data_IF_159243223579
#
_entry.id   IF_159243223579
#
_cell.length_a   1.000
_cell.length_b   1.000
_cell.length_c   1.000
_cell.angle_alpha   90.00
_cell.angle_beta   90.00
_cell.angle_gamma   90.00
#
_symmetry.space_group_name_H-M   'P 1'
#
loop_
_entity.id
_entity.type
_entity.pdbx_description
1 polymer ?
#
# COMPACT_ATOMS: atom_id res chain seq x y z
N UNK A 1 7.63 2.61 -25.42
CA UNK A 1 7.49 1.29 -24.33
C UNK A 1 8.17 2.16 -23.03
N UNK A 2 7.65 3.60 -22.31
CA UNK A 2 8.39 4.34 -21.04
C UNK A 2 8.67 3.24 -19.90
N UNK A 3 9.37 2.97 -19.54
CA UNK A 3 9.53 2.15 -18.16
C UNK A 3 9.47 3.18 -16.21
N UNK A 4 7.77 3.60 -16.61
CA UNK A 4 7.51 4.43 -15.61
C UNK A 4 7.18 3.78 -14.04
N UNK A 5 8.22 2.45 -14.09
CA UNK A 5 8.61 1.45 -12.67
C UNK A 5 9.88 2.08 -12.00
N UNK A 6 10.45 3.22 -11.41
CA UNK A 6 11.33 3.39 -10.76
C UNK A 6 11.04 4.69 -10.03
N UNK A 7 10.48 5.40 -9.62
CA UNK A 7 9.82 6.10 -9.08
C UNK A 7 9.40 6.02 -7.37
N UNK A 8 10.45 6.14 -6.62
CA UNK A 8 10.02 5.90 -4.91
C UNK A 8 9.50 7.20 -5.17
N UNK A 9 8.03 6.14 -4.25
CA UNK A 9 7.26 6.97 -3.73
C UNK A 9 5.87 7.04 -4.62
N UNK A 10 5.74 7.16 -5.60
CA UNK A 10 5.52 6.14 -6.62
C UNK A 10 4.52 5.32 -6.52
N UNK A 11 3.07 4.78 -5.81
CA UNK A 11 2.41 3.82 -5.54
C UNK A 11 1.58 3.20 -6.70
N UNK A 12 1.58 1.42 -7.40
CA UNK A 12 1.29 1.82 -8.34
C UNK A 12 -0.34 0.91 -8.09
N UNK A 13 -0.97 1.88 -8.55
CA UNK A 13 -2.53 1.13 -8.63
C UNK A 13 -2.70 0.12 -9.56
N UNK A 14 -2.72 -0.96 -8.99
CA UNK A 14 -2.90 -2.44 -9.51
C UNK A 14 -4.24 -2.47 -9.48
N UNK A 15 -4.92 -3.13 -10.52
CA UNK A 15 -6.66 -3.42 -10.73
C UNK A 15 -7.52 -4.19 -9.37
N UNK A 16 -6.15 -5.09 -9.04
CA UNK A 16 -6.86 -5.87 -8.09
C UNK A 16 -7.19 -5.23 -6.40
N UNK A 17 -6.20 -3.71 -6.80
CA UNK A 17 -6.08 -2.61 -5.37
C UNK A 17 -7.10 -1.92 -4.86
N UNK A 18 -8.20 -1.68 -5.52
CA UNK A 18 -9.05 -0.35 -5.68
C UNK A 18 -9.71 -1.08 -4.98
N UNK A 19 -10.13 -0.07 -3.83
CA UNK A 19 -11.24 -0.78 -2.70
C UNK A 19 -11.05 -1.38 -1.48
N UNK A 20 -9.75 -2.18 -1.35
CA UNK A 20 -8.96 -2.54 -0.62
C UNK A 20 -8.21 -1.54 0.11
N UNK A 21 -8.26 -1.67 1.88
CA UNK A 21 -7.56 -0.43 2.87
C UNK A 21 -5.94 -1.27 3.00
N UNK A 22 -5.24 -1.02 1.65
CA UNK A 22 -4.02 -2.64 2.47
C UNK A 22 -3.35 -1.21 3.47
N UNK A 23 -3.28 0.33 3.33
CA UNK A 23 -2.39 0.84 4.00
C UNK A 23 -3.36 0.94 5.50
N UNK A 24 -4.06 0.04 6.10
CA UNK A 24 -4.18 -0.14 7.44
C UNK A 24 -3.12 -1.69 7.79
N UNK A 25 -3.13 -2.33 6.93
CA UNK A 25 -2.10 -3.40 7.70
C UNK A 25 -0.89 -2.69 8.67
N UNK A 26 0.33 -1.86 8.11
CA UNK A 26 1.41 -1.66 8.96
C UNK A 26 0.91 -1.02 10.05
N UNK A 27 -0.21 -0.34 10.00
CA UNK A 27 -1.03 0.31 11.26
C UNK A 27 -1.56 -1.11 12.40
N UNK A 28 -2.05 -2.01 12.16
CA UNK A 28 -2.53 -3.08 13.08
C UNK A 28 -0.96 -3.62 13.44
N UNK A 29 0.12 -3.85 13.16
CA UNK A 29 1.35 -3.97 13.36
C UNK A 29 2.12 -3.25 14.54
N UNK A 30 1.61 -2.14 13.60
CA UNK A 30 2.62 -1.15 14.60
C UNK A 30 1.81 -0.73 15.49
N UNK A 31 0.46 -0.45 15.98
CA UNK A 31 -0.11 -0.36 17.30
C UNK A 31 0.19 -1.34 18.06
N UNK A 32 0.72 -2.58 17.86
CA UNK A 32 0.81 -4.11 18.78
C UNK A 32 2.34 -4.04 18.72
N UNK A 33 3.27 -3.21 18.26
CA UNK A 33 4.95 -2.95 18.18
C UNK A 33 5.35 -3.50 20.29
N UNK A 34 4.99 -2.73 21.28
CA UNK A 34 5.51 -3.23 22.20
C UNK A 34 4.67 -4.83 22.39
N UNK A 35 3.73 -5.20 22.81
CA UNK A 35 2.92 -6.51 22.86
C UNK A 35 4.10 -7.61 22.29
N UNK A 36 4.08 -6.78 20.84
CA UNK A 36 4.95 -8.31 19.90
C UNK A 36 6.45 -8.71 20.34
N UNK A 37 7.46 -7.35 20.38
CA UNK A 37 8.60 -6.85 20.73
C UNK A 37 8.91 -8.13 22.24
N UNK A 38 7.66 -7.57 23.10
CA UNK A 38 7.55 -8.28 24.59
C UNK A 38 7.47 -9.99 24.59
N UNK A 39 6.39 -10.15 23.58
CA UNK A 39 6.31 -11.89 23.00
C UNK A 39 7.31 -12.27 22.74
N UNK A 40 8.14 -11.82 22.04
CA UNK A 40 9.36 -12.02 21.35
C UNK A 40 10.18 -12.60 22.06
N UNK A 41 10.80 -11.46 22.85
CA UNK A 41 11.75 -11.08 23.64
C UNK A 41 11.79 -12.44 24.54
N UNK A 42 10.58 -12.50 24.94
CA UNK A 42 10.16 -13.77 25.83
C UNK A 42 10.34 -15.34 25.23
N UNK A 43 10.14 -15.61 24.04
CA UNK A 43 10.37 -16.12 23.50
C UNK A 43 11.31 -16.66 22.91
N UNK A 44 12.48 -16.11 22.57
CA UNK A 44 14.16 -15.73 22.60
C UNK A 44 14.87 -16.47 23.45
N UNK A 45 13.95 -15.63 24.83
CA UNK A 45 15.37 -15.95 26.26
C UNK A 45 14.84 -17.29 26.43
N UNK A 46 13.57 -17.35 26.94
CA UNK A 46 13.34 -18.96 27.17
C UNK A 46 13.48 -20.22 26.43
N UNK A 47 13.78 -20.06 25.16
CA UNK A 47 14.13 -21.18 24.02
C UNK A 47 15.93 -21.24 23.44
N UNK A 48 16.21 -20.14 23.29
CA UNK A 48 17.43 -19.40 22.55
C UNK A 48 18.37 -19.05 23.48
N UNK A 49 17.75 -18.91 24.60
CA UNK A 49 18.72 -18.10 25.76
C UNK A 49 19.51 -16.75 25.00
N UNK A 50 18.81 -15.93 24.07
CA UNK A 50 19.30 -14.88 23.39
C UNK A 50 18.34 -13.53 23.86
N UNK A 51 18.61 -12.76 24.59
CA UNK A 51 17.69 -11.53 24.61
C UNK A 51 17.84 -11.08 22.92
N UNK A 52 16.83 -10.56 22.32
CA UNK A 52 16.07 -10.02 21.59
C UNK A 52 15.33 -9.02 21.35
N UNK A 53 15.45 -7.72 21.18
CA UNK A 53 14.75 -6.77 20.90
C UNK A 53 14.31 -6.15 19.89
N UNK A 54 12.96 -6.68 19.27
CA UNK A 54 12.28 -5.73 18.29
C UNK A 54 12.90 -3.87 17.84
N UNK A 55 13.07 -4.13 17.00
CA UNK A 55 13.72 -2.06 16.71
C UNK A 55 12.27 -1.59 15.56
N UNK A 56 12.37 -2.23 14.64
CA UNK A 56 11.47 -1.93 13.22
C UNK A 56 10.74 -3.13 12.59
N UNK A 57 9.31 -2.56 12.93
CA UNK A 57 8.61 -2.75 11.53
C UNK A 57 8.34 -2.82 10.17
N UNK A 58 8.88 -3.00 9.19
CA UNK A 58 8.86 -2.78 7.77
C UNK A 58 7.87 -3.31 7.19
N UNK A 59 6.82 -3.28 6.20
CA UNK A 59 5.85 -3.79 5.79
C UNK A 59 6.40 -3.49 4.25
N UNK A 60 6.21 -4.32 3.27
CA UNK A 60 6.30 -4.28 1.94
C UNK A 60 4.98 -5.26 1.40
N UNK A 61 4.73 -4.62 0.34
CA UNK A 61 3.75 -5.40 -1.13
C UNK A 61 4.17 -5.67 -2.02
N UNK A 62 3.46 -6.90 -2.43
CA UNK A 62 3.43 -8.06 -3.92
C UNK A 62 5.22 -8.02 -4.21
N UNK A 63 5.28 -9.01 -2.64
CA UNK A 63 6.86 -9.56 -2.61
C UNK A 63 7.16 -10.71 -3.82
N UNK A 64 7.98 -11.08 -4.01
CA UNK A 64 8.24 -12.33 -4.86
C UNK A 64 9.08 -13.28 -3.64
N UNK A 65 8.77 -14.04 -3.06
CA UNK A 65 10.21 -14.99 -2.21
C UNK A 65 9.89 -16.70 -3.02
N UNK A 66 10.52 -17.15 -2.98
CA UNK A 66 11.26 -18.70 -3.23
C UNK A 66 11.87 -19.50 -2.03
N UNK A 67 11.96 -18.98 -1.07
CA UNK A 67 13.26 -19.16 -0.24
C UNK A 67 11.97 -19.74 0.95
N UNK A 68 11.15 -19.28 1.56
CA UNK A 68 10.36 -19.29 2.35
C UNK A 68 9.48 -20.24 3.03
N UNK A 69 9.72 -20.40 4.01
CA UNK A 69 8.95 -21.67 4.40
C UNK A 69 7.33 -21.55 4.05
N UNK A 70 6.84 -22.75 3.63
CA UNK A 70 5.41 -22.35 3.36
C UNK A 70 4.54 -23.25 4.32
N UNK A 71 3.64 -22.09 4.93
CA UNK A 71 2.84 -22.51 6.13
C UNK A 71 1.39 -22.18 5.43
N UNK A 72 0.46 -23.36 5.38
CA UNK A 72 -1.54 -23.52 5.54
C UNK A 72 -2.12 -23.25 6.84
N UNK A 73 -3.22 -22.13 6.83
CA UNK A 73 -4.00 -22.38 7.73
C UNK A 73 -5.47 -22.18 7.21
N UNK A 74 -6.33 -22.39 8.51
CA UNK A 74 -7.74 -22.21 7.64
C UNK A 74 -8.38 -21.10 6.84
N UNK A 75 -7.39 -20.12 6.55
CA UNK A 75 -7.86 -19.16 5.66
C UNK A 75 -7.04 -19.54 4.14
N UNK A 76 -6.20 -19.50 4.06
CA UNK A 76 -5.14 -19.52 3.50
C UNK A 76 -4.08 -20.03 3.37
N UNK A 77 -3.01 -19.16 3.02
CA UNK A 77 -1.35 -19.84 2.83
C UNK A 77 -0.34 -18.57 3.52
N UNK A 78 0.48 -19.13 4.42
CA UNK A 78 1.45 -17.72 5.20
C UNK A 78 2.94 -18.46 4.77
N UNK A 79 3.67 -17.95 4.48
CA UNK A 79 4.86 -18.43 4.92
C UNK A 79 6.29 -17.33 5.60
N UNK A 80 7.06 -18.58 5.96
CA UNK A 80 8.36 -17.75 6.74
C UNK A 80 9.09 -17.53 6.27
N UNK A 81 10.49 -16.55 6.68
CA UNK A 81 11.67 -16.24 6.13
C UNK A 81 12.43 -15.88 7.18
N UNK A 82 13.95 -16.13 7.45
CA UNK A 82 14.58 -15.46 8.16
C UNK A 82 16.04 -15.49 7.64
N UNK A 83 16.80 -14.41 7.87
CA UNK A 83 18.00 -14.32 7.69
C UNK A 83 19.16 -15.20 7.87
N UNK A 84 20.08 -15.66 7.13
CA UNK A 84 20.69 -16.66 7.30
C UNK A 84 22.07 -16.41 8.57
N UNK A 85 22.02 -15.29 8.82
CA UNK A 85 23.19 -14.73 9.63
C UNK A 85 22.25 -15.01 10.75
N UNK A 86 21.06 -14.32 11.04
CA UNK A 86 20.70 -14.49 12.11
C UNK A 86 20.22 -16.19 12.76
N UNK A 87 19.84 -17.09 11.41
CA UNK A 87 19.07 -17.96 11.84
C UNK A 87 20.59 -19.22 12.58
N UNK A 88 22.13 -18.31 12.38
CA UNK A 88 23.44 -18.79 12.57
C UNK A 88 23.51 -18.44 13.86
N UNK A 89 23.43 -17.38 14.30
CA UNK A 89 23.70 -16.72 15.54
C UNK A 89 22.50 -17.50 16.81
N UNK A 90 21.28 -17.75 16.35
CA UNK A 90 20.38 -18.66 16.86
C UNK A 90 20.78 -19.68 16.90
N UNK A 91 21.67 -20.69 16.43
CA UNK A 91 22.11 -21.94 16.27
C UNK A 91 22.99 -21.85 17.15
N UNK A 92 24.06 -21.05 16.98
CA UNK A 92 25.60 -21.18 18.20
C UNK A 92 25.21 -21.03 19.14
N UNK A 93 23.80 -20.18 19.55
CA UNK A 93 23.43 -20.00 21.32
C UNK A 93 22.77 -20.76 21.65
N UNK A 94 21.97 -21.66 20.96
CA UNK A 94 21.30 -22.57 21.18
C UNK A 94 22.19 -23.90 21.49
N UNK A 95 23.35 -24.04 20.70
CA UNK A 95 24.19 -25.11 21.13
C UNK A 95 25.30 -24.95 22.21
N UNK A 96 25.50 -23.56 22.19
CA UNK A 96 26.74 -22.80 22.87
C UNK A 96 28.19 -23.02 22.18
N UNK A 97 28.18 -22.49 21.32
CA UNK A 97 29.39 -22.97 20.32
C UNK A 97 29.57 -21.34 20.42
N UNK A 98 30.98 -20.59 20.77
CA UNK A 98 31.38 -19.13 20.37
C UNK A 98 31.42 -19.40 18.92
N UNK A 99 30.86 -17.90 18.69
CA UNK A 99 31.13 -17.64 17.34
C UNK A 99 32.53 -17.96 16.27
N UNK A 100 32.54 -18.96 15.98
CA UNK A 100 33.47 -19.73 14.94
C UNK A 100 32.73 -19.23 14.00
N UNK A 101 33.20 -17.64 13.22
CA UNK A 101 32.66 -17.15 12.17
C UNK A 101 33.86 -17.78 11.02
N UNK A 102 33.53 -19.25 10.67
CA UNK A 102 33.71 -20.03 9.56
C UNK A 102 33.34 -18.88 8.29
N UNK A 103 34.24 -18.23 7.23
CA UNK A 103 34.11 -17.55 6.44
C UNK A 103 33.63 -18.96 5.22
N UNK A 104 33.25 -20.24 5.71
CA UNK A 104 33.39 -21.02 4.60
C UNK A 104 32.16 -22.00 4.57
N UNK A 105 30.77 -21.27 5.52
CA UNK A 105 29.51 -21.99 5.41
C UNK A 105 28.96 -22.04 4.13
N UNK A 106 28.38 -23.51 3.65
CA UNK A 106 27.92 -23.76 2.30
C UNK A 106 26.80 -23.28 1.55
N UNK A 107 26.65 -22.72 0.26
CA UNK A 107 25.65 -22.11 -0.26
C UNK A 107 24.45 -22.37 -0.30
N UNK A 108 24.24 -23.67 0.09
CA UNK A 108 23.39 -24.39 0.88
C UNK A 108 22.56 -24.75 2.11
N UNK A 109 21.43 -24.08 2.37
CA UNK A 109 20.88 -24.43 4.07
C UNK A 109 21.24 -25.92 4.43
N UNK A 110 21.72 -26.27 5.90
CA UNK A 110 21.92 -27.53 6.07
C UNK A 110 20.83 -27.78 6.81
N UNK A 111 21.15 -29.37 6.81
CA UNK A 111 19.66 -29.71 7.74
C UNK A 111 19.27 -29.43 9.20
N UNK A 112 19.98 -29.15 9.52
CA UNK A 112 19.77 -28.72 10.96
C UNK A 112 19.33 -27.19 10.86
N UNK A 113 19.78 -26.17 9.94
CA UNK A 113 18.90 -25.03 9.39
C UNK A 113 17.51 -25.39 9.29
N UNK A 114 17.57 -25.76 8.39
CA UNK A 114 16.31 -26.16 7.54
C UNK A 114 14.87 -26.28 9.12
N UNK A 115 15.38 -27.55 9.72
CA UNK A 115 14.39 -28.01 11.31
C UNK A 115 14.28 -26.60 11.68
N UNK A 116 15.48 -26.03 11.93
CA UNK A 116 15.42 -24.79 13.23
C UNK A 116 14.35 -23.56 12.23
N UNK A 117 14.47 -23.55 11.23
CA UNK A 117 13.51 -22.77 10.70
C UNK A 117 12.11 -22.81 10.77
N UNK A 118 11.83 -24.24 10.36
CA UNK A 118 10.37 -25.25 10.65
C UNK A 118 9.96 -24.31 11.86
N UNK A 119 10.76 -25.02 12.58
CA UNK A 119 10.19 -24.53 14.55
C UNK A 119 10.34 -23.27 14.39
N UNK A 120 10.92 -22.21 13.96
CA UNK A 120 10.71 -21.02 14.44
C UNK A 120 9.30 -20.58 13.79
N UNK A 121 9.32 -20.86 12.44
CA UNK A 121 8.37 -21.07 11.66
C UNK A 121 6.82 -20.87 12.35
N UNK A 122 6.42 -21.97 12.70
CA UNK A 122 5.77 -22.29 13.34
C UNK A 122 4.90 -21.66 14.87
N UNK A 123 6.21 -21.45 15.84
CA UNK A 123 6.35 -21.11 17.01
C UNK A 123 5.69 -19.58 16.67
N UNK A 124 6.73 -18.82 15.95
CA UNK A 124 6.80 -16.90 15.92
C UNK A 124 5.53 -16.69 15.25
N UNK A 125 4.86 -17.75 14.43
CA UNK A 125 3.10 -17.82 13.52
C UNK A 125 2.49 -17.73 14.15
N UNK A 126 2.42 -19.02 15.08
CA UNK A 126 1.56 -19.18 16.59
C UNK A 126 1.29 -18.10 17.38
N UNK A 127 2.84 -17.33 18.17
CA UNK A 127 2.45 -16.15 19.04
C UNK A 127 2.06 -15.28 18.19
N UNK A 128 2.69 -14.60 17.43
CA UNK A 128 2.36 -13.19 16.52
C UNK A 128 0.72 -13.41 16.27
N UNK A 129 -0.20 -14.53 15.65
CA UNK A 129 -1.48 -14.39 15.45
C UNK A 129 -2.18 -15.04 16.81
N UNK A 130 -1.77 -14.92 18.00
CA UNK A 130 -2.25 -15.54 18.88
C UNK A 130 -3.27 -14.22 19.21
N UNK A 131 -4.95 -14.99 20.03
CA UNK A 131 -5.44 -13.58 20.58
C UNK A 131 -5.31 -13.13 21.60
N UNK A 132 -3.92 -13.23 22.04
CA UNK A 132 -3.49 -11.75 23.02
C UNK A 132 -2.55 -10.74 22.67
N UNK A 133 -2.25 -11.41 21.02
CA UNK A 133 -1.14 -10.39 20.69
C UNK A 133 -2.00 -9.71 19.40
N UNK A 134 -2.47 -10.29 18.22
CA UNK A 134 -2.87 -9.63 17.08
C UNK A 134 -4.39 -9.92 17.11
N UNK A 135 -4.74 -10.49 17.81
CA UNK A 135 -6.41 -11.22 18.35
C UNK A 135 -7.29 -12.12 16.90
N UNK A 136 -5.80 -12.78 16.22
CA UNK A 136 -6.57 -13.37 14.66
C UNK A 136 -6.18 -14.64 15.10
N UNK A 137 -6.69 -15.33 15.76
CA UNK A 137 -6.29 -17.14 15.68
C UNK A 137 -6.17 -17.81 14.84
N UNK A 138 -4.96 -17.89 14.22
CA UNK A 138 -4.89 -18.78 13.32
C UNK A 138 -4.57 -20.20 13.66
N UNK A 139 -5.12 -21.61 12.93
CA UNK A 139 -4.76 -22.93 12.92
C UNK A 139 -3.35 -22.82 11.95
N UNK A 140 -2.25 -22.94 12.36
CA UNK A 140 -0.88 -23.20 11.25
C UNK A 140 -0.76 -24.80 11.43
N UNK A 141 -0.31 -25.03 10.16
CA UNK A 141 0.31 -26.40 9.70
C UNK A 141 1.22 -25.90 8.94
N UNK A 142 2.60 -26.98 8.77
CA UNK A 142 3.20 -26.91 7.77
C UNK A 142 3.25 -27.73 6.67
N UNK A 143 3.05 -26.50 5.57
CA UNK A 143 2.91 -27.01 3.83
C UNK A 143 3.88 -28.03 3.23
N UNK A 144 4.10 -28.73 2.50
CA UNK A 144 5.71 -29.31 1.77
C UNK A 144 5.21 -29.39 0.10
N UNK A 145 3.17 -29.17 0.49
CA UNK A 145 2.72 -29.81 -1.32
C UNK A 145 2.32 -29.04 -1.96
N UNK A 146 2.25 -27.25 -1.74
CA UNK A 146 1.61 -26.25 -2.55
C UNK A 146 3.68 -25.71 -2.58
N UNK A 147 3.33 -24.64 -4.08
CA UNK A 147 4.64 -24.09 -4.26
C UNK A 147 3.94 -22.43 -4.13
N UNK A 148 4.42 -21.49 -3.57
CA UNK A 148 3.57 -20.73 -3.14
C UNK A 148 5.38 -19.53 -3.35
N UNK A 149 4.90 -18.38 -4.75
CA UNK A 149 6.23 -17.56 -5.06
C UNK A 149 6.19 -16.22 -4.96
N UNK A 150 4.50 -15.66 -4.91
CA UNK A 150 3.72 -14.57 -4.71
C UNK A 150 3.25 -14.55 -3.93
N UNK A 151 3.51 -13.17 -3.41
CA UNK A 151 3.08 -12.42 -1.75
C UNK A 151 2.25 -11.42 -1.76
N UNK A 152 1.15 -11.10 -1.52
CA UNK A 152 0.62 -10.19 -1.62
C UNK A 152 1.04 -9.11 -0.65
N UNK A 153 1.49 -9.64 0.50
CA UNK A 153 2.18 -9.01 1.67
C UNK A 153 3.19 -9.01 2.28
N UNK A 154 4.29 -8.73 2.94
CA UNK A 154 5.64 -9.14 4.00
C UNK A 154 5.77 -8.20 4.74
N UNK A 155 5.71 -8.46 5.93
CA UNK A 155 5.75 -7.94 7.59
C UNK A 155 7.49 -8.32 7.42
N UNK A 156 8.29 -7.67 7.58
CA UNK A 156 9.73 -7.92 7.80
C UNK A 156 10.05 -7.17 9.54
N UNK A 157 10.51 -8.07 10.53
CA UNK A 157 10.65 -7.57 11.83
C UNK A 157 12.22 -7.22 11.78
N UNK A 158 12.87 -6.27 12.26
CA UNK A 158 14.14 -6.32 12.34
C UNK A 158 14.55 -6.24 13.65
N UNK A 159 15.19 -7.19 14.66
CA UNK A 159 15.76 -7.58 15.56
C UNK A 159 16.88 -7.21 16.07
N UNK A 160 18.04 -6.63 14.98
CA UNK A 160 19.31 -5.97 15.35
C UNK A 160 19.41 -4.92 14.53
N UNK A 161 20.46 -4.04 14.82
CA UNK A 161 20.57 -2.89 14.25
C UNK A 161 21.53 -3.08 12.71
N UNK A 162 21.55 -4.19 12.93
CA UNK A 162 22.92 -4.30 11.78
C UNK A 162 21.57 -5.50 11.20
N UNK A 163 21.97 -4.93 9.76
CA UNK A 163 20.92 -5.42 8.16
C UNK A 163 20.43 -7.30 7.91
N UNK A 164 21.82 -7.57 8.85
CA UNK A 164 21.54 -9.30 8.67
C UNK A 164 20.88 -9.84 10.03
N UNK A 165 19.52 -9.51 10.70
CA UNK A 165 19.02 -9.89 11.68
C UNK A 165 17.71 -9.49 11.38
N UNK A 166 16.79 -10.17 10.66
CA UNK A 166 15.47 -10.58 9.84
C UNK A 166 14.79 -11.21 10.12
N UNK A 167 13.84 -11.14 10.15
CA UNK A 167 12.96 -12.28 9.67
C UNK A 167 11.61 -11.80 8.95
N UNK A 168 10.94 -12.78 8.34
CA UNK A 168 10.01 -11.90 7.07
C UNK A 168 8.86 -13.05 7.64
N UNK A 169 7.82 -12.24 7.67
CA UNK A 169 6.17 -12.83 7.79
C UNK A 169 5.31 -12.79 5.98
N UNK A 170 5.16 -13.69 5.47
CA UNK A 170 4.42 -13.61 4.03
C UNK A 170 2.77 -14.09 4.00
N UNK A 171 2.29 -12.89 3.95
CA UNK A 171 0.78 -13.18 3.68
C UNK A 171 0.35 -13.44 2.00
N UNK A 172 -0.70 -14.07 1.98
CA UNK A 172 -1.39 -14.12 0.39
C UNK A 172 -2.34 -13.67 0.35
N UNK A 173 -3.39 -13.31 -0.37
CA UNK A 173 -4.15 -12.24 -0.44
C UNK A 173 -5.65 -12.86 0.27
N UNK A 174 -5.66 -14.02 0.65
CA UNK A 174 -6.85 -14.48 1.49
C UNK A 174 -6.77 -14.15 2.68
N UNK A 175 -5.44 -14.22 3.77
CA UNK A 175 -4.76 -13.84 4.75
C UNK A 175 -5.35 -12.55 4.62
N UNK A 176 -4.55 -11.92 4.08
CA UNK A 176 -4.53 -10.08 3.99
C UNK A 176 -6.00 -9.84 3.89
N UNK A 177 -7.12 -10.16 3.39
CA UNK A 177 -8.55 -9.91 3.43
C UNK A 177 -8.91 -10.04 4.43
N UNK A 178 -8.76 -11.02 5.31
CA UNK A 178 -9.23 -11.69 6.62
C UNK A 178 -8.91 -10.58 7.71
N UNK A 179 -7.92 -10.67 7.69
CA UNK A 179 -7.34 -9.28 8.78
C UNK A 179 -7.99 -8.26 8.18
N UNK A 180 -7.76 -7.62 6.94
CA UNK A 180 -8.78 -6.48 6.64
C UNK A 180 -10.10 -6.29 7.13
N UNK A 181 -10.88 -7.61 7.18
CA UNK A 181 -11.92 -7.55 7.42
C UNK A 181 -12.41 -8.10 8.58
N UNK A 182 -10.95 -7.93 9.95
CA UNK A 182 -11.30 -8.61 10.97
C UNK A 182 -11.29 -6.78 11.55
N UNK A 183 -9.87 -5.76 11.11
CA UNK A 183 -10.27 -4.60 11.03
C UNK A 183 -11.34 -4.01 10.79
N UNK A 184 -12.00 -3.83 10.13
CA UNK A 184 -12.95 -3.67 9.70
C UNK A 184 -14.39 -3.94 10.70
N UNK A 185 -14.45 -5.28 11.10
CA UNK A 185 -15.38 -6.21 11.86
C UNK A 185 -15.22 -4.73 13.56
N UNK A 186 -14.01 -4.80 13.97
CA UNK A 186 -13.37 -4.06 15.39
C UNK A 186 -13.81 -2.62 15.41
N UNK A 187 -13.99 -2.00 13.94
CA UNK A 187 -14.27 -0.37 13.83
C UNK A 187 -15.50 -0.29 13.89
N UNK A 188 -16.60 -1.80 13.32
CA UNK A 188 -18.04 -1.55 13.35
C UNK A 188 -18.85 -1.69 14.71
N UNK A 189 -17.69 -2.68 15.36
CA UNK A 189 -18.46 -3.08 16.48
C UNK A 189 -17.99 -2.54 17.95
N UNK A 190 -17.71 -0.52 17.58
CA UNK A 190 -17.70 0.40 18.57
C UNK A 190 -19.30 0.95 18.53
N UNK A 191 -19.11 1.57 19.44
CA UNK A 191 -20.84 1.76 19.93
C UNK A 191 -20.94 2.79 18.72
N UNK A 192 -22.71 2.50 18.71
CA UNK A 192 -23.75 3.24 17.73
C UNK A 192 -23.56 4.68 17.91
N UNK A 193 -23.02 5.62 19.34
CA UNK A 193 -22.38 6.70 19.02
C UNK A 193 -21.43 7.32 18.04
N UNK A 194 -20.27 6.15 18.02
CA UNK A 194 -19.05 6.81 17.20
C UNK A 194 -19.87 6.36 15.63
N UNK A 195 -20.56 5.90 15.38
CA UNK A 195 -20.77 5.31 14.07
C UNK A 195 -21.59 6.33 13.44
N UNK A 196 -22.22 7.19 14.52
CA UNK A 196 -23.03 8.74 13.42
C UNK A 196 -21.77 9.73 13.68
N UNK A 197 -20.91 10.51 14.57
CA UNK A 197 -19.80 10.80 14.07
C UNK A 197 -19.17 10.67 12.99
N UNK A 198 -18.34 9.11 12.97
CA UNK A 198 -18.35 8.89 11.68
C UNK A 198 -18.96 9.37 10.33
N UNK A 199 -19.81 8.87 10.13
CA UNK A 199 -21.00 9.28 8.77
C UNK A 199 -20.63 10.97 8.97
N UNK A 200 -21.13 11.81 10.09
CA UNK A 200 -20.63 13.12 10.06
C UNK A 200 -19.21 13.50 9.67
N UNK A 201 -18.10 13.08 10.18
CA UNK A 201 -16.60 13.52 9.66
C UNK A 201 -16.76 12.86 8.48
N UNK A 202 -17.16 11.85 8.00
CA UNK A 202 -16.74 11.53 6.87
C UNK A 202 -17.79 12.32 5.39
N UNK A 203 -19.15 12.72 5.59
CA UNK A 203 -19.33 14.40 4.62
C UNK A 203 -18.43 15.33 5.14
N UNK A 204 -18.22 15.52 6.46
CA UNK A 204 -17.00 16.71 6.20
C UNK A 204 -15.87 16.41 5.63
N UNK A 205 -15.55 15.36 5.78
CA UNK A 205 -13.68 15.02 4.87
C UNK A 205 -14.20 15.28 3.45
N UNK A 206 -15.35 14.84 3.04
CA UNK A 206 -16.06 14.57 1.02
C UNK A 206 -15.95 15.97 1.05
N UNK A 207 -16.83 16.92 1.90
CA UNK A 207 -17.20 18.23 1.64
C UNK A 207 -15.51 19.42 1.21
N UNK A 208 -14.64 19.03 3.00
CA UNK A 208 -13.10 19.45 2.50
C UNK A 208 -13.10 19.26 1.34
N UNK A 209 -13.10 17.64 0.85
CA UNK A 209 -11.92 17.04 -0.45
C UNK A 209 -12.60 18.17 -1.45
N UNK A 210 -13.93 18.17 -1.64
CA UNK A 210 -14.65 18.85 -2.74
C UNK A 210 -14.72 20.24 -2.73
N UNK A 211 -14.16 20.80 -1.97
CA UNK A 211 -14.10 22.28 -1.50
C UNK A 211 -12.63 22.20 -2.19
N UNK A 212 -11.56 21.80 -1.90
CA UNK A 212 -10.22 22.08 -2.05
C UNK A 212 -9.43 21.35 -3.11
N UNK A 213 -10.07 20.41 -4.03
CA UNK A 213 -9.96 20.24 -5.52
C UNK A 213 -9.62 20.93 -6.36
N UNK A 214 -8.26 20.90 -6.74
CA UNK A 214 -8.25 22.17 -7.59
C UNK A 214 -9.00 22.02 -9.01
N UNK A 215 -9.96 22.91 -9.26
CA UNK A 215 -10.84 22.98 -10.54
C UNK A 215 -9.79 23.65 -11.41
N UNK A 216 -9.65 23.00 -12.72
CA UNK A 216 -8.75 24.09 -14.23
C UNK A 216 -10.23 24.15 -14.99
N UNK A 217 -10.42 25.15 -14.72
CA UNK A 217 -11.75 25.86 -16.11
C UNK A 217 -10.69 25.89 -17.41
N UNK A 218 -11.49 25.39 -18.67
CA UNK A 218 -10.77 25.31 -19.87
C UNK A 218 -12.00 26.91 -20.40
N UNK A 219 -11.22 27.32 -20.85
CA UNK A 219 -11.97 28.01 -22.21
C UNK A 219 -11.63 28.37 -23.30
N UNK A 220 -12.52 28.15 -24.37
CA UNK A 220 -12.00 28.31 -25.79
C UNK A 220 -12.33 29.58 -26.12
N UNK A 221 -11.35 30.24 -26.47
CA UNK A 221 -11.83 31.57 -27.48
C UNK A 221 -11.64 31.91 -29.22
N UNK A 222 -11.04 30.32 -29.71
CA UNK A 222 -10.63 30.80 -30.86
C UNK A 222 -10.22 29.16 -31.35
N UNK A 223 -11.18 28.67 -32.67
CA UNK A 223 -10.89 27.70 -33.25
C UNK A 223 -11.26 28.04 -34.40
N UNK A 224 -9.69 27.79 -35.63
CA UNK A 224 -9.30 28.73 -36.66
C UNK A 224 -9.69 27.48 -37.81
N UNK A 225 -9.95 26.64 -38.51
CA UNK A 225 -9.64 25.35 -39.42
C UNK A 225 -8.62 25.51 -40.62
N UNK A 226 -7.99 25.10 -40.61
CA UNK A 226 -6.75 25.22 -41.37
C UNK A 226 -6.00 24.11 -42.45
N UNK A 227 -5.82 24.19 -43.14
CA UNK A 227 -5.12 23.06 -44.21
C UNK A 227 -3.84 22.99 -43.78
N UNK A 228 -3.31 21.36 -43.98
CA UNK A 228 -2.17 21.81 -43.65
C UNK A 228 -1.03 22.35 -44.76
N UNK A 229 -1.22 22.66 -46.09
CA UNK A 229 -0.83 23.77 -47.15
C UNK A 229 -0.58 25.06 -46.63
N UNK A 230 -1.89 25.71 -46.08
CA UNK A 230 -1.73 26.90 -45.59
C UNK A 230 -0.99 27.05 -44.34
N UNK A 231 -1.02 25.74 -43.46
CA UNK A 231 -0.20 25.99 -41.98
C UNK A 231 1.30 26.60 -42.71
N UNK A 232 2.05 25.75 -44.01
CA UNK A 232 3.22 25.91 -43.91
C UNK A 232 3.42 27.04 -44.44
N UNK A 233 2.42 27.68 -45.03
CA UNK A 233 3.09 29.25 -45.73
C UNK A 233 2.77 30.28 -44.46
N UNK A 234 2.36 30.05 -43.17
CA UNK A 234 1.86 31.60 -42.42
C UNK A 234 3.65 31.39 -42.09
N UNK A 235 3.71 33.12 -41.65
CA UNK A 235 4.52 34.15 -41.28
C UNK A 235 4.13 34.79 -40.44
N UNK A 236 5.16 35.22 -39.26
CA UNK A 236 4.92 35.99 -38.39
C UNK A 236 4.49 37.41 -39.03
N UNK A 237 3.31 37.69 -38.34
CA UNK A 237 2.70 39.06 -39.01
C UNK A 237 1.42 38.84 -39.82
N UNK A 238 1.11 37.48 -40.11
CA UNK A 238 -0.29 37.09 -40.87
C UNK A 238 -0.94 37.25 -40.16
N UNK A 239 -2.50 37.88 -40.53
CA UNK A 239 -3.54 38.48 -40.03
C UNK A 239 -4.55 36.59 -40.25
N UNK A 240 -5.28 36.72 -39.09
CA UNK A 240 -6.07 35.40 -39.14
C UNK A 240 -7.31 36.08 -39.46
N UNK A 241 -8.42 35.44 -39.75
CA UNK A 241 -9.93 36.17 -39.66
C UNK A 241 -10.36 35.28 -38.52
N UNK A 242 -10.75 35.51 -38.12
CA UNK A 242 -11.21 34.29 -36.83
C UNK A 242 -12.45 35.69 -36.28
N UNK A 243 -13.70 34.87 -36.76
CA UNK A 243 -14.72 35.61 -35.85
C UNK A 243 -14.86 34.95 -34.05
N UNK A 244 -14.99 36.02 -33.37
CA UNK A 244 -15.36 35.61 -31.99
C UNK A 244 -16.56 35.45 -32.15
N UNK A 245 -16.88 34.57 -31.26
CA UNK A 245 -18.64 34.28 -31.28
C UNK A 245 -18.92 35.77 -29.64
N UNK A 246 -19.94 35.52 -29.41
CA UNK A 246 -20.52 36.67 -28.20
C UNK A 246 -20.11 35.65 -26.77
N UNK A 247 -20.67 34.57 -27.06
CA UNK A 247 -20.43 33.82 -25.41
C UNK A 247 -19.53 32.93 -25.65
N UNK A 248 -18.20 32.64 -24.77
CA UNK A 248 -17.57 31.27 -25.20
C UNK A 248 -18.05 30.21 -24.18
N UNK A 249 -17.80 28.85 -24.36
CA UNK A 249 -17.59 27.46 -23.85
C UNK A 249 -16.72 27.43 -22.93
N UNK A 250 -16.78 27.32 -21.56
CA UNK A 250 -16.14 26.52 -20.52
C UNK A 250 -16.23 25.64 -20.22
N UNK A 251 -14.84 24.80 -20.14
CA UNK A 251 -15.37 23.21 -19.78
C UNK A 251 -14.68 23.14 -19.15
N UNK A 252 -14.31 22.17 -17.85
CA UNK A 252 -13.72 21.14 -16.74
C UNK A 252 -13.16 20.04 -17.83
N UNK A 253 -11.78 19.82 -18.40
CA UNK A 253 -11.32 18.56 -18.87
C UNK A 253 -11.71 18.53 -20.20
N UNK A 254 -12.90 17.43 -20.99
CA UNK A 254 -13.55 17.12 -22.01
C UNK A 254 -14.96 18.14 -21.85
N UNK A 255 -15.18 18.24 -20.61
CA UNK A 255 -17.00 18.62 -20.37
C UNK A 255 -17.60 19.76 -20.46
N UNK A 256 -18.09 20.19 -21.33
CA UNK A 256 -18.54 21.44 -20.87
C UNK A 256 -19.66 21.91 -19.98
N UNK A 257 -19.98 23.05 -19.40
CA UNK A 257 -20.48 23.17 -18.10
C UNK A 257 -21.48 24.46 -18.54
N UNK A 258 -20.64 25.32 -19.28
CA UNK A 258 -21.42 26.72 -19.10
C UNK A 258 -21.18 27.37 -20.47
N UNK A 259 -21.88 28.60 -20.76
CA UNK A 259 -21.38 29.31 -21.48
C UNK A 259 -21.14 31.02 -20.50
N UNK A 260 -19.85 31.55 -20.95
CA UNK A 260 -19.60 33.11 -20.49
C UNK A 260 -19.31 33.58 -21.55
N UNK A 261 -19.22 34.85 -21.42
CA UNK A 261 -18.62 36.29 -21.84
C UNK A 261 -17.43 36.50 -21.19
N UNK A 262 -16.59 36.96 -22.65
CA UNK A 262 -14.93 36.87 -21.64
C UNK A 262 -14.74 38.61 -21.76
N UNK A 263 -14.46 39.19 -20.24
CA UNK A 263 -14.80 40.58 -20.00
C UNK A 263 -13.22 40.61 -19.66
N UNK A 264 -12.44 42.26 -20.16
CA UNK A 264 -11.14 42.52 -19.79
C UNK A 264 -11.45 43.54 -18.60
N UNK A 265 -10.81 43.43 -17.72
CA UNK A 265 -10.44 43.99 -16.53
C UNK A 265 -9.56 44.45 -15.52
N UNK A 266 -8.73 45.64 -15.56
CA UNK A 266 -7.67 45.81 -15.24
C UNK A 266 -6.44 44.71 -15.55
N UNK A 267 -6.32 44.56 -16.52
CA UNK A 267 -5.11 43.46 -17.32
C UNK A 267 -5.52 41.74 -17.15
N UNK A 268 -6.86 42.01 -16.72
CA UNK A 268 -7.32 40.11 -16.12
C UNK A 268 -8.39 40.37 -17.21
N UNK A 269 -8.62 38.83 -17.55
CA UNK A 269 -9.70 38.08 -18.28
C UNK A 269 -10.52 38.00 -17.13
N UNK A 270 -11.80 38.40 -17.24
CA UNK A 270 -12.91 37.80 -16.11
C UNK A 270 -13.95 37.18 -17.16
N UNK A 271 -14.72 35.78 -16.50
CA UNK A 271 -15.85 35.27 -17.12
C UNK A 271 -17.02 36.07 -16.27
N UNK A 272 -17.78 36.66 -17.12
CA UNK A 272 -18.95 36.99 -16.73
C UNK A 272 -20.65 36.87 -17.70
N UNK A 273 -21.91 37.00 -17.11
CA UNK A 273 -23.06 36.13 -17.71
C UNK A 273 -23.12 34.86 -18.16
N UNK A 274 -22.75 34.24 -17.07
CA UNK A 274 -22.57 32.88 -17.06
C UNK A 274 -24.18 32.53 -17.32
N UNK A 275 -24.23 31.91 -18.41
CA UNK A 275 -25.94 31.15 -19.23
C UNK A 275 -25.27 29.46 -19.40
N UNK A 276 -26.15 28.71 -18.45
CA UNK A 276 -26.27 27.28 -17.57
C UNK A 276 -26.56 26.48 -19.10
N UNK A 277 -25.66 25.96 -19.57
CA UNK A 277 -25.77 24.80 -20.67
C UNK A 277 -26.82 23.52 -19.82
N UNK A 278 -28.31 23.28 -20.18
CA UNK A 278 -28.82 23.20 -19.33
C UNK A 278 -28.91 21.30 -19.89
N UNK A 279 -28.34 20.28 -19.05
CA UNK A 279 -28.26 19.09 -19.51
C UNK A 279 -28.09 18.23 -17.82
N UNK A 280 -28.80 18.85 -17.06
CA UNK A 280 -29.64 18.00 -15.75
C UNK A 280 -30.72 17.13 -16.36
N UNK A 281 -30.42 16.39 -16.61
CA UNK A 281 -31.39 14.93 -16.87
C UNK A 281 -31.12 14.59 -14.96
N UNK A 282 -31.89 14.79 -14.48
CA UNK A 282 -32.76 14.49 -13.28
C UNK A 282 -32.53 12.70 -13.34
N UNK A 283 -31.95 11.98 -13.11
CA UNK A 283 -32.82 10.79 -12.86
C UNK A 283 -33.11 10.32 -11.58
N UNK A 284 -34.61 10.62 -11.52
CA UNK A 284 -35.09 9.44 -10.19
C UNK A 284 -34.27 8.25 -9.82
#
# INVERSE_FOLDING_TARGET
MLKYSQTPGIFKLEGNRLGRPYHRLPTMFMSKFDVIDSRLNNYFLKKHRTSITLKKIDCEMDVTNKTAELMASQVGHLAFDIDRPLLLTLLSNFYGLEEARDDASPDRPTKTEMRLKSRLAMDICSLIFHKDTLGIPLSIKIDTSTVCTRWAYQIALNLTDDENGRFYILLDDAHTDHILNFLRKKETARTPEDARQRLENRRAAVDALANTLPLTLRVNVAQFPLSVADLATLKAGDILPISLPETFPVCIGKSEIFHALIVEDREKLYLSEITETTTEKSYE
#
